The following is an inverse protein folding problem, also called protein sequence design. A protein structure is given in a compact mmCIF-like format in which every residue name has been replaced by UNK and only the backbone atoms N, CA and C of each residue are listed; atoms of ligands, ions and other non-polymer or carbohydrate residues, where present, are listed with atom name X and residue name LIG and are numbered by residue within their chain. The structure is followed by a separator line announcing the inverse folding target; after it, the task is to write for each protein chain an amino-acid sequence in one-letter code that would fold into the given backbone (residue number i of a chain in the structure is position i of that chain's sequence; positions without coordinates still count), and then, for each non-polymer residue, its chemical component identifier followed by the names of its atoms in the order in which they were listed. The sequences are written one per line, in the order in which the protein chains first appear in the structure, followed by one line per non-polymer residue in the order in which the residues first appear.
data_IF_423290527940
#
_entry.id   IF_423290527940
#
_cell.length_a   1.000
_cell.length_b   1.000
_cell.length_c   1.000
_cell.angle_alpha   90.00
_cell.angle_beta   90.00
_cell.angle_gamma   90.00
#
_symmetry.space_group_name_H-M   'P 1'
#
loop_
_entity.id
_entity.type
_entity.pdbx_description
1 polymer ?
#
# COMPACT_ATOMS: atom_id res chain seq x y z
N UNK A 1 4.46 16.46 23.22
CA UNK A 1 3.52 15.91 22.09
C UNK A 1 3.84 16.58 20.85
N UNK A 2 3.86 15.47 19.71
CA UNK A 2 4.70 16.19 18.36
C UNK A 2 3.33 16.84 17.57
N UNK A 3 3.89 18.25 16.78
CA UNK A 3 2.87 19.17 16.84
C UNK A 3 2.02 18.40 15.50
N UNK A 4 0.90 17.95 15.57
CA UNK A 4 -0.18 17.58 15.00
C UNK A 4 -0.76 18.39 13.42
N UNK A 5 -0.34 19.51 13.68
CA UNK A 5 -0.61 20.20 13.09
C UNK A 5 -0.29 21.18 11.73
N UNK A 6 1.23 20.63 11.22
CA UNK A 6 1.69 20.60 10.27
C UNK A 6 0.69 19.47 8.94
N UNK A 7 0.13 20.20 8.08
CA UNK A 7 0.35 19.40 6.99
C UNK A 7 1.44 18.57 6.12
N UNK A 8 0.64 17.19 5.92
CA UNK A 8 1.86 16.66 5.00
C UNK A 8 1.15 16.38 3.71
N UNK A 9 2.78 15.52 2.82
CA UNK A 9 2.24 15.66 1.75
C UNK A 9 2.44 13.69 1.68
N UNK A 10 1.65 13.33 1.47
CA UNK A 10 1.54 11.74 1.54
C UNK A 10 1.11 10.65 -0.14
N UNK A 11 2.18 10.44 -0.08
CA UNK A 11 2.29 9.38 -1.65
C UNK A 11 1.83 8.24 -0.94
N UNK A 12 0.04 7.94 -2.05
CA UNK A 12 -0.08 6.10 -1.42
C UNK A 12 -0.04 5.61 -2.76
N UNK A 13 0.55 4.25 -2.40
CA UNK A 13 0.92 3.86 -4.09
C UNK A 13 -0.28 3.02 -4.14
N UNK A 14 -1.12 3.31 -5.21
CA UNK A 14 -2.41 2.65 -5.60
C UNK A 14 -1.96 1.48 -6.93
N UNK A 15 -0.91 1.77 -7.25
CA UNK A 15 -0.60 0.74 -8.26
C UNK A 15 -0.98 -0.65 -8.48
N UNK A 16 -1.53 -1.15 -7.29
CA UNK A 16 -1.56 -2.68 -6.84
C UNK A 16 -3.38 -2.67 -7.25
N UNK A 17 -3.35 -2.15 -7.07
CA UNK A 17 -5.21 -1.55 -7.31
C UNK A 17 -5.38 -1.53 -8.70
N UNK A 18 -4.29 -1.26 -9.64
CA UNK A 18 -4.90 -1.61 -11.24
C UNK A 18 -4.39 -2.82 -11.56
N UNK A 19 -4.27 -4.18 -10.69
CA UNK A 19 -4.21 -5.30 -10.99
C UNK A 19 -5.22 -6.02 -10.72
N UNK A 20 -6.05 -6.69 -11.31
CA UNK A 20 -6.43 -7.81 -10.58
C UNK A 20 -8.19 -7.66 -10.11
N UNK A 21 -8.95 -6.39 -10.32
CA UNK A 21 -10.20 -5.76 -10.50
C UNK A 21 -10.43 -5.50 -8.80
N UNK A 22 -11.43 -5.34 -8.36
CA UNK A 22 -11.85 -4.98 -6.94
C UNK A 22 -12.12 -6.03 -6.27
N UNK A 23 -11.20 -7.02 -5.87
CA UNK A 23 -10.95 -7.66 -4.85
C UNK A 23 -9.71 -8.22 -4.12
N UNK A 24 -9.40 -8.46 -2.54
CA UNK A 24 -8.36 -8.91 -2.16
C UNK A 24 -7.73 -7.48 -1.52
N UNK A 25 -6.42 -7.37 -2.20
CA UNK A 25 -5.35 -6.39 -1.93
C UNK A 25 -6.07 -5.10 -2.74
N UNK A 26 -6.10 -5.19 -4.15
CA UNK A 26 -6.71 -4.08 -4.59
C UNK A 26 -7.78 -3.44 -3.72
N UNK A 27 -8.74 -4.06 -3.54
CA UNK A 27 -9.94 -3.51 -2.84
C UNK A 27 -9.32 -2.99 -1.43
N UNK A 28 -8.75 -3.98 -0.92
CA UNK A 28 -8.32 -3.46 0.71
C UNK A 28 -7.46 -1.61 0.70
N UNK A 29 -7.07 -1.69 -0.68
CA UNK A 29 -5.46 -0.92 -0.47
C UNK A 29 -6.12 0.27 -0.91
N UNK A 30 -7.64 0.59 -1.58
CA UNK A 30 -8.57 1.30 -2.31
C UNK A 30 -9.49 1.58 -1.23
N UNK A 31 -9.76 1.21 -0.19
CA UNK A 31 -10.80 1.10 0.83
C UNK A 31 -9.54 2.67 1.96
N UNK A 32 -8.34 1.49 2.22
CA UNK A 32 -7.53 2.43 3.17
C UNK A 32 -7.03 3.55 2.70
N UNK A 33 -7.02 3.79 1.15
CA UNK A 33 -6.77 5.35 1.29
C UNK A 33 -7.80 5.83 1.29
N UNK A 34 -8.90 5.90 0.98
CA UNK A 34 -10.41 6.22 1.07
C UNK A 34 -10.15 7.03 2.69
N UNK A 35 -10.39 6.35 3.52
CA UNK A 35 -10.49 6.29 4.88
C UNK A 35 -9.11 7.28 5.28
N UNK A 36 -8.03 6.93 5.00
CA UNK A 36 -7.13 7.78 5.61
C UNK A 36 -6.94 9.35 4.88
N UNK A 37 -7.66 9.33 3.78
CA UNK A 37 -7.74 10.93 2.87
C UNK A 37 -8.88 11.25 3.62
N UNK A 38 -10.35 10.65 3.99
CA UNK A 38 -11.62 11.00 4.28
C UNK A 38 -11.36 11.66 6.39
N UNK A 39 -10.60 10.64 6.70
CA UNK A 39 -10.09 10.67 7.99
C UNK A 39 -9.31 12.04 8.49
N UNK A 40 -7.63 12.44 7.33
CA UNK A 40 -7.30 13.40 7.43
C UNK A 40 -7.19 14.25 6.25
N UNK A 41 -8.02 15.05 5.95
CA UNK A 41 -8.22 15.77 5.09
C UNK A 41 -7.57 17.07 4.79
N UNK A 42 -6.52 17.78 6.02
CA UNK A 42 -5.85 18.38 6.53
C UNK A 42 -4.40 18.31 5.70
N UNK A 43 -4.14 16.99 5.16
CA UNK A 43 -3.08 16.34 4.70
C UNK A 43 -3.42 17.07 3.19
N UNK A 44 -2.08 16.66 2.38
CA UNK A 44 -1.69 16.91 0.98
C UNK A 44 -2.18 15.06 0.26
N UNK A 45 -2.88 14.35 -0.16
CA UNK A 45 -3.12 13.49 -0.60
C UNK A 45 -2.67 13.60 -1.78
N UNK A 46 -1.42 12.22 -2.40
CA UNK A 46 -0.89 12.06 -3.75
C UNK A 46 -1.13 10.62 -4.01
N UNK A 47 -2.01 10.65 -5.32
CA UNK A 47 -2.45 8.71 -5.83
C UNK A 47 -1.18 8.61 -7.00
N UNK A 48 -0.77 7.60 -6.43
CA UNK A 48 0.37 7.04 -7.43
C UNK A 48 -0.26 6.25 -8.16
N UNK A 49 -0.31 6.07 -9.69
CA UNK A 49 -0.78 5.09 -10.51
C UNK A 49 0.18 4.73 -11.55
N UNK A 50 -0.47 4.12 -12.63
CA UNK A 50 0.64 3.85 -13.94
C UNK A 50 -0.46 3.86 -14.92
N UNK A 51 0.07 4.68 -15.99
CA UNK A 51 -1.23 5.38 -17.00
C UNK A 51 -1.10 3.63 -17.78
N UNK A 52 -0.18 3.14 -18.09
CA UNK A 52 -0.18 2.01 -18.80
C UNK A 52 -1.30 0.99 -18.54
N UNK A 53 -1.56 1.13 -17.14
CA UNK A 53 -2.29 -0.20 -16.68
C UNK A 53 -4.00 0.93 -16.24
N UNK A 54 -5.19 -0.07 -16.53
CA UNK A 54 -6.31 0.54 -16.12
C UNK A 54 -6.65 1.69 -14.92
N UNK A 55 -7.14 2.56 -14.66
CA UNK A 55 -7.46 3.41 -13.47
C UNK A 55 -7.89 2.25 -12.36
N UNK A 56 -7.45 2.34 -11.13
CA UNK A 56 -8.43 1.76 -9.94
C UNK A 56 -9.88 1.86 -9.90
N UNK A 57 -10.63 0.30 -9.86
CA UNK A 57 -11.88 0.70 -9.77
C UNK A 57 -12.91 1.62 -9.07
N UNK A 58 -12.40 2.56 -8.27
CA UNK A 58 -12.75 3.60 -7.28
C UNK A 58 -11.78 5.08 -7.57
N UNK A 59 -11.65 4.99 -8.79
CA UNK A 59 -11.09 5.86 -9.14
C UNK A 59 -11.40 7.66 -9.08
N UNK A 60 -12.93 7.26 -9.04
CA UNK A 60 -13.57 8.48 -8.95
C UNK A 60 -13.96 9.00 -7.54
N UNK A 61 -13.96 8.22 -6.76
CA UNK A 61 -14.10 8.02 -5.21
C UNK A 61 -12.50 8.43 -4.64
N UNK A 62 -11.86 8.83 -4.94
CA UNK A 62 -10.38 8.53 -4.72
C UNK A 62 -9.52 9.82 -5.39
N UNK A 63 -10.31 10.32 -6.66
CA UNK A 63 -10.28 11.92 -7.25
C UNK A 63 -10.76 13.21 -6.50
N UNK A 64 -12.03 12.65 -5.77
CA UNK A 64 -12.69 13.65 -4.83
C UNK A 64 -11.79 13.92 -3.35
N UNK A 65 -10.68 13.12 -2.87
CA UNK A 65 -9.59 13.66 -2.06
C UNK A 65 -8.46 13.09 -2.15
N UNK A 66 -7.87 13.51 -3.10
CA UNK A 66 -6.44 13.18 -3.38
C UNK A 66 -6.25 13.18 -4.94
N UNK A 67 -5.01 13.85 -5.20
CA UNK A 67 -4.65 14.11 -6.73
C UNK A 67 -3.72 12.62 -7.08
N UNK A 68 -4.47 12.39 -8.62
CA UNK A 68 -3.69 11.12 -9.18
C UNK A 68 -2.54 11.65 -9.88
N UNK A 69 -1.13 11.17 -9.61
CA UNK A 69 0.23 11.67 -10.13
C UNK A 69 1.12 10.06 -10.84
N UNK A 70 1.24 10.15 -11.62
CA UNK A 70 2.25 9.78 -12.22
C UNK A 70 3.78 9.60 -11.44
N UNK A 71 4.60 8.20 -11.58
CA UNK A 71 5.79 8.64 -11.39
C UNK A 71 6.81 9.63 -12.06
N UNK A 72 6.63 9.64 -13.10
CA UNK A 72 6.89 10.75 -14.45
C UNK A 72 6.95 12.01 -13.50
N UNK A 73 5.44 12.06 -13.52
CA UNK A 73 5.39 13.54 -12.76
C UNK A 73 5.95 14.30 -11.64
N UNK A 74 5.79 12.99 -10.64
CA UNK A 74 6.72 13.54 -9.57
C UNK A 74 7.92 13.55 -9.17
N UNK A 75 8.67 13.15 -10.56
CA UNK A 75 10.23 12.59 -10.48
C UNK A 75 10.81 14.27 -10.97
N UNK A 76 9.58 14.56 -12.06
CA UNK A 76 9.80 16.06 -12.79
C UNK A 76 9.55 16.81 -12.21
N UNK A 77 8.73 16.76 -10.95
CA UNK A 77 8.67 17.97 -10.07
C UNK A 77 9.39 17.46 -8.74
N UNK A 78 10.25 18.62 -9.10
CA UNK A 78 11.60 18.71 -7.78
C UNK A 78 10.77 19.57 -6.93
N UNK A 79 9.71 20.36 -7.14
CA UNK A 79 9.15 21.14 -5.86
C UNK A 79 7.88 20.73 -5.13
N UNK A 80 7.30 19.43 -5.49
CA UNK A 80 6.88 18.32 -4.52
C UNK A 80 7.40 17.81 -3.56
N UNK A 81 7.30 18.35 -2.19
CA UNK A 81 7.95 17.53 -0.96
C UNK A 81 6.94 16.03 -1.11
N UNK A 82 7.54 15.35 -0.10
CA UNK A 82 6.83 14.05 -0.49
C UNK A 82 7.08 13.74 1.53
N UNK A 83 6.47 13.64 1.70
CA UNK A 83 6.83 13.38 4.02
C UNK A 83 6.99 12.27 4.13
N UNK A 84 5.99 11.44 3.52
CA UNK A 84 5.65 10.01 3.93
C UNK A 84 5.08 9.28 2.31
N UNK A 85 5.17 8.01 2.14
CA UNK A 85 5.13 6.77 1.02
C UNK A 85 4.38 5.93 1.84
N UNK A 86 3.08 5.44 1.37
CA UNK A 86 2.39 3.93 1.61
C UNK A 86 2.61 2.84 0.60
N UNK A 87 2.94 1.75 0.55
CA UNK A 87 2.98 1.08 -0.24
C UNK A 87 1.56 -0.01 0.50
N UNK A 88 0.90 0.63 -0.51
CA UNK A 88 0.08 -0.74 -0.52
C UNK A 88 0.12 -2.54 -0.75
N UNK A 89 1.14 -2.96 -1.56
CA UNK A 89 1.29 -4.01 -1.83
C UNK A 89 2.72 -4.09 -2.22
N UNK A 90 4.00 -4.86 -1.64
CA UNK A 90 4.76 -5.30 -1.94
C UNK A 90 5.38 -6.16 -3.06
N UNK A 91 4.01 -6.88 -3.82
CA UNK A 91 4.11 -7.89 -4.10
C UNK A 91 3.06 -8.13 -5.40
N UNK A 92 3.73 -7.57 -6.43
CA UNK A 92 2.58 -7.38 -7.25
C UNK A 92 2.83 -8.22 -8.52
N UNK A 93 2.26 -8.42 -9.05
CA UNK A 93 1.97 -10.08 -9.82
C UNK A 93 2.53 -9.70 -11.50
N UNK A 94 3.07 -8.23 -11.46
CA UNK A 94 3.47 -7.70 -12.89
C UNK A 94 5.11 -7.93 -13.04
N UNK A 95 5.31 -9.25 -13.71
CA UNK A 95 7.26 -9.11 -13.80
C UNK A 95 7.70 -8.05 -14.03
N UNK A 96 7.33 -6.97 -14.68
CA UNK A 96 7.93 -5.77 -14.54
C UNK A 96 8.27 -4.81 -13.25
N UNK A 97 7.62 -5.48 -12.24
CA UNK A 97 7.69 -4.27 -10.55
C UNK A 97 8.55 -5.29 -9.89
N UNK A 98 10.09 -4.62 -10.15
CA UNK A 98 10.76 -5.04 -9.19
C UNK A 98 11.07 -3.69 -7.41
N UNK A 99 11.64 -4.13 -7.16
CA UNK A 99 12.37 -3.14 -5.80
C UNK A 99 12.46 -1.72 -6.23
N UNK A 100 12.78 -1.51 -7.48
CA UNK A 100 12.88 0.17 -8.03
C UNK A 100 11.81 0.66 -8.59
N UNK A 101 10.44 -0.52 -9.20
CA UNK A 101 9.35 0.08 -9.60
C UNK A 101 9.05 0.35 -8.13
N UNK A 102 8.21 0.09 -6.92
CA UNK A 102 7.97 -0.22 -5.78
C UNK A 102 8.57 1.63 -5.55
N UNK A 103 9.85 1.59 -4.86
CA UNK A 103 10.84 2.47 -4.37
C UNK A 103 11.38 3.19 -5.57
N UNK A 104 11.63 3.84 -6.26
CA UNK A 104 12.70 4.41 -7.21
C UNK A 104 13.59 5.34 -6.85
N UNK A 105 14.59 5.33 -7.07
CA UNK A 105 15.92 6.22 -7.02
C UNK A 105 15.28 7.35 -6.35
N UNK A 106 14.68 8.32 -7.24
CA UNK A 106 14.21 9.69 -7.33
C UNK A 106 13.30 10.11 -5.59
N UNK A 107 12.70 8.88 -5.58
CA UNK A 107 11.85 8.98 -4.33
C UNK A 107 12.45 8.41 -3.18
N UNK A 108 13.35 7.88 -3.09
CA UNK A 108 14.71 7.05 -2.43
C UNK A 108 15.42 8.43 -1.94
N UNK A 109 15.83 8.96 -2.79
CA UNK A 109 16.99 10.46 -2.93
C UNK A 109 15.87 11.61 -1.99
N UNK A 110 14.12 11.73 -1.48
CA UNK A 110 13.77 12.39 -1.13
C UNK A 110 13.79 12.20 0.19
N UNK A 111 13.85 10.88 0.72
CA UNK A 111 14.11 10.09 2.11
C UNK A 111 12.48 10.41 2.58
N UNK A 112 11.44 10.11 1.83
CA UNK A 112 10.15 10.23 2.63
C UNK A 112 10.15 9.07 3.70
N UNK A 113 9.30 8.86 5.40
CA UNK A 113 9.06 8.26 5.73
C UNK A 113 8.03 7.17 5.14
N UNK A 114 8.86 5.54 5.17
CA UNK A 114 8.03 4.73 4.18
C UNK A 114 7.23 3.77 5.07
N UNK A 115 5.97 3.87 4.82
CA UNK A 115 4.86 2.75 5.94
C UNK A 115 4.39 1.87 4.63
N UNK A 116 4.52 0.76 4.81
CA UNK A 116 3.96 -0.65 4.25
C UNK A 116 2.70 -1.61 4.98
N UNK A 117 1.90 -1.87 3.93
CA UNK A 117 1.10 -2.99 4.25
C UNK A 117 1.44 -4.10 4.17
N UNK A 118 1.33 -4.90 4.73
CA UNK A 118 1.89 -6.50 4.84
C UNK A 118 0.10 -7.53 4.74
N UNK A 119 -0.44 -7.78 3.64
CA UNK A 119 -1.51 -8.48 3.55
C UNK A 119 -0.75 -9.71 4.27
N UNK A 120 -0.08 -10.71 3.22
CA UNK A 120 0.11 -11.97 3.74
C UNK A 120 1.54 -12.03 3.19
N UNK A 121 2.02 -13.16 3.55
CA UNK A 121 3.22 -13.93 3.52
C UNK A 121 3.23 -15.52 3.20
N UNK A 122 2.22 -15.67 2.25
CA UNK A 122 1.68 -17.03 1.83
C UNK A 122 2.76 -17.51 1.47
N UNK A 123 2.65 -16.93 0.15
CA UNK A 123 3.78 -17.21 -0.87
C UNK A 123 5.50 -17.89 -0.40
N UNK A 124 6.01 -16.78 0.43
CA UNK A 124 6.88 -17.08 1.17
C UNK A 124 7.03 -18.66 1.98
N UNK A 125 5.88 -18.71 2.50
CA UNK A 125 5.73 -20.01 3.69
C UNK A 125 5.68 -21.21 2.67
N UNK A 126 5.22 -21.00 1.37
CA UNK A 126 4.69 -22.37 0.64
C UNK A 126 5.58 -22.08 -1.28
N UNK A 127 6.52 -21.90 -0.92
CA UNK A 127 7.05 -21.08 -2.23
C UNK A 127 7.67 -22.52 -3.37
N UNK A 128 7.16 -24.07 -2.54
CA UNK A 128 6.69 -25.04 -3.73
C UNK A 128 5.42 -24.33 -4.67
N UNK A 129 4.02 -23.92 -3.83
CA UNK A 129 3.30 -23.53 -4.50
C UNK A 129 2.84 -22.22 -5.04
N UNK A 130 3.89 -21.37 -4.68
CA UNK A 130 3.45 -20.29 -5.21
C UNK A 130 4.38 -19.50 -6.08
N UNK A 131 5.97 -20.02 -5.82
CA UNK A 131 6.97 -19.32 -6.18
C UNK A 131 7.90 -20.49 -7.15
N UNK A 132 7.02 -21.09 -7.67
CA UNK A 132 7.53 -22.12 -8.42
C UNK A 132 9.05 -21.47 -9.62
N UNK A 133 8.95 -21.00 -10.43
CA UNK A 133 9.67 -19.97 -11.16
C UNK A 133 10.58 -19.25 -10.72
N UNK A 134 11.69 -19.43 -11.00
CA UNK A 134 12.86 -18.61 -10.37
C UNK A 134 12.51 -16.71 -10.74
N UNK A 135 12.05 -16.68 -11.73
CA UNK A 135 11.61 -14.88 -11.74
C UNK A 135 10.61 -14.84 -10.77
N UNK A 136 9.66 -15.60 -10.65
CA UNK A 136 8.27 -15.17 -9.45
C UNK A 136 9.54 -14.97 -7.98
N UNK A 137 10.09 -16.25 -7.94
CA UNK A 137 10.99 -16.06 -6.78
C UNK A 137 12.00 -15.05 -6.19
N UNK A 138 12.55 -14.28 -7.10
CA UNK A 138 13.34 -13.37 -7.30
C UNK A 138 12.68 -12.10 -7.02
N UNK A 139 11.60 -12.10 -7.75
CA UNK A 139 11.09 -10.89 -7.46
C UNK A 139 10.29 -10.52 -6.37
N UNK A 140 9.78 -11.74 -5.89
CA UNK A 140 9.07 -12.04 -4.08
C UNK A 140 10.21 -11.53 -3.53
N UNK A 141 11.51 -12.10 -3.38
CA UNK A 141 12.82 -11.70 -2.82
C UNK A 141 13.12 -10.62 -3.19
N UNK A 142 12.92 -10.05 -3.80
CA UNK A 142 13.23 -8.36 -3.91
C UNK A 142 11.79 -7.22 -3.39
N UNK A 143 11.09 -7.50 -3.02
CA UNK A 143 10.10 -7.36 -2.29
C UNK A 143 9.99 -7.09 -0.87
N UNK A 144 10.31 -8.70 -0.74
CA UNK A 144 10.58 -8.79 0.58
C UNK A 144 11.94 -8.38 1.08
N UNK A 145 12.76 -8.12 0.62
CA UNK A 145 14.44 -7.36 0.96
C UNK A 145 14.01 -5.49 1.14
N UNK A 146 13.21 -4.97 0.04
CA UNK A 146 12.28 -3.61 0.52
C UNK A 146 11.82 -3.54 1.24
N UNK A 147 10.74 -4.47 1.56
CA UNK A 147 9.94 -4.73 3.04
C UNK A 147 10.65 -4.47 4.42
N UNK A 148 11.85 -4.85 4.16
CA UNK A 148 12.61 -4.78 5.59
C UNK A 148 12.85 -3.78 5.93
N UNK A 149 13.44 -2.61 4.79
CA UNK A 149 13.65 -1.45 4.63
C UNK A 149 12.74 -0.19 4.80
N UNK A 150 11.79 -0.69 5.09
CA UNK A 150 10.54 0.37 6.11
C UNK A 150 10.77 0.61 7.06
N UNK A 151 9.99 1.90 7.69
CA UNK A 151 10.34 2.23 8.77
C UNK A 151 8.92 1.89 9.92
N UNK A 152 8.15 1.48 8.81
CA UNK A 152 7.02 0.87 9.52
C UNK A 152 6.52 0.40 8.95
N UNK A 153 5.58 -0.97 9.63
CA UNK A 153 5.06 -2.14 8.08
C UNK A 153 3.17 -2.27 9.18
N UNK A 154 2.65 -2.24 8.40
CA UNK A 154 0.83 -2.17 9.19
C UNK A 154 0.77 -3.83 8.35
N UNK A 155 0.57 -4.96 9.33
CA UNK A 155 -0.17 -5.91 9.07
C UNK A 155 -1.44 -5.96 9.25
N UNK A 156 -2.34 -6.81 8.37
CA UNK A 156 -3.48 -6.84 8.63
C UNK A 156 -4.29 -7.75 9.76
N UNK A 157 -3.49 -8.42 10.04
CA UNK A 157 -3.94 -9.20 11.12
C UNK A 157 -2.77 -9.67 12.38
N UNK A 158 -3.00 -10.49 13.33
CA UNK A 158 -2.32 -11.03 13.91
C UNK A 158 -0.90 -11.91 14.20
N UNK A 159 -1.47 -12.34 12.87
CA UNK A 159 -1.50 -13.50 12.12
C UNK A 159 -0.01 -13.16 11.38
N UNK A 160 -0.28 -12.37 10.39
CA UNK A 160 0.48 -11.27 9.53
C UNK A 160 1.57 -10.54 10.20
N UNK A 161 1.09 -10.08 11.02
CA UNK A 161 2.43 -9.66 12.05
C UNK A 161 3.68 -10.78 12.53
N UNK A 162 2.65 -11.62 13.26
CA UNK A 162 3.53 -12.53 13.68
C UNK A 162 4.60 -13.17 12.58
N UNK A 163 4.04 -13.79 11.43
CA UNK A 163 4.69 -14.20 10.57
C UNK A 163 5.98 -12.93 9.75
N UNK A 164 5.35 -11.49 9.30
CA UNK A 164 6.52 -10.76 9.31
C UNK A 164 7.90 -10.67 10.04
N UNK A 165 7.67 -10.91 11.38
CA UNK A 165 8.68 -10.70 12.50
C UNK A 165 9.05 -12.29 12.10
N UNK A 166 8.49 -13.03 12.03
CA UNK A 166 9.34 -14.66 12.30
C UNK A 166 10.20 -14.82 10.87
N UNK A 167 9.27 -14.80 9.81
CA UNK A 167 10.04 -15.40 8.36
C UNK A 167 10.69 -13.82 7.24
N UNK A 168 10.13 -13.04 7.91
CA UNK A 168 10.86 -11.66 7.53
C UNK A 168 11.52 -11.01 8.40
N UNK A 169 11.95 -11.29 9.41
CA UNK A 169 13.01 -10.98 10.25
C UNK A 169 13.04 -9.58 10.30
N UNK A 170 11.95 -8.91 10.35
CA UNK A 170 11.36 -7.47 10.52
C UNK A 170 11.26 -6.99 12.37
N UNK A 171 11.69 -5.98 12.47
CA UNK A 171 11.78 -5.86 14.26
C UNK A 171 10.15 -5.48 14.57
N UNK A 172 10.21 -6.42 15.81
CA UNK A 172 8.73 -6.41 16.24
C UNK A 172 8.32 -5.06 16.55
N UNK A 173 9.22 -3.56 17.01
CA UNK A 173 8.71 -2.23 17.10
C UNK A 173 8.23 -1.60 15.91
N UNK A 174 8.62 -2.25 14.75
CA UNK A 174 8.15 -1.22 13.31
C UNK A 174 6.91 -1.86 12.54
N UNK A 175 6.31 -3.24 13.14
CA UNK A 175 5.12 -4.04 12.78
C UNK A 175 3.89 -3.99 14.06
N UNK A 176 2.98 -3.43 13.03
CA UNK A 176 1.60 -2.68 14.40
C UNK A 176 0.80 -3.50 12.86
N UNK A 177 -0.56 -3.66 14.01
CA UNK A 177 -1.72 -4.88 13.55
C UNK A 177 -2.81 -3.53 13.24
N UNK A 178 -3.45 -3.54 11.85
CA UNK A 178 -4.39 -2.30 11.83
C UNK A 178 -6.19 -3.25 11.32
N UNK A 179 -6.10 -4.02 11.66
CA UNK A 179 -7.06 -5.15 11.41
C UNK A 179 -7.33 -5.26 9.74
N UNK A 180 -8.00 -6.12 9.11
CA UNK A 180 -8.25 -6.02 7.98
C UNK A 180 -9.47 -5.91 7.01
N UNK A 181 -10.27 -4.96 8.09
CA UNK A 181 -11.51 -4.45 8.14
C UNK A 181 -11.82 -3.16 8.13
N UNK A 182 -11.52 -2.22 7.70
CA UNK A 182 -11.21 -1.00 7.08
C UNK A 182 -12.87 -0.66 6.43
N UNK A 183 -13.22 -1.35 5.61
CA UNK A 183 -13.93 -0.80 4.61
C UNK A 183 -15.40 -0.16 5.24
N UNK A 184 -15.57 1.15 6.10
CA UNK A 184 -16.98 1.40 6.64
C UNK A 184 -18.16 1.31 5.86
N UNK A 185 -17.88 1.12 4.27
CA UNK A 185 -19.48 0.78 3.39
C UNK A 185 -19.76 -0.78 4.25
N UNK A 186 -18.52 -1.32 4.12
CA UNK A 186 -18.93 -3.12 4.64
C UNK A 186 -19.49 -2.68 5.89
N UNK A 187 -19.09 -1.56 7.18
CA UNK A 187 -19.62 -1.67 8.41
C UNK A 187 -20.98 -1.48 8.27
N UNK A 188 -21.20 -0.47 7.23
CA UNK A 188 -22.97 0.42 7.13
C UNK A 188 -23.67 -0.89 6.66
N UNK A 189 -23.10 -1.69 5.73
CA UNK A 189 -23.77 -2.75 5.32
C UNK A 189 -24.25 -3.91 5.83
N UNK A 190 -23.54 -4.34 7.23
CA UNK A 190 -23.61 -5.36 8.11
C UNK A 190 -24.60 -4.54 9.55
N UNK A 191 -24.84 -2.93 9.64
CA UNK A 191 -25.38 -2.60 10.23
C UNK A 191 -27.03 -2.20 9.45
N UNK A 192 -27.34 -2.46 8.30
CA UNK A 192 -28.24 -2.31 7.54
C UNK A 192 -29.33 -3.64 8.38
N UNK A 193 -30.41 -2.76 8.54
CA UNK A 193 -31.65 -3.96 9.29
C UNK A 193 -31.86 -4.89 8.08
N UNK A 194 -31.80 -6.39 7.86
CA UNK A 194 -32.36 -7.32 7.23
C UNK A 194 -32.98 -7.10 6.50
N UNK A 195 -33.54 -6.27 5.34
CA UNK A 195 -34.51 -6.40 4.55
C UNK A 195 -36.01 -7.22 4.50
N UNK A 196 -36.82 -6.33 5.66
CA UNK A 196 -38.09 -7.38 6.00
C UNK A 196 -38.84 -7.55 4.39
N UNK A 197 -38.83 -8.97 4.02
CA UNK A 197 -39.46 -9.72 2.94
C UNK A 197 -40.41 -9.81 3.76
#
# INVERSE_FOLDING_TARGET
MPDMTTPLSILVDLRAAQFNGDRGIPAFSQSLALELCRGYPEHRWLLLHDTRWPSPGRADELAACGAWRTAAELEADTGCRIDAVITGCFFLPHHRCDADFLLPRWLRLRQPRRLGIVYDLIPWLFPRRYLAGERVRRQYGEGLRLMREYDRLYAISPCTRRDTIRHAGVDPGRVHCIDGDIDQLKRDLIHLPAATT
#
